data_IF_975071787688
#
_entry.id   IF_975071787688
#
_cell.length_a   1.000
_cell.length_b   1.000
_cell.length_c   1.000
_cell.angle_alpha   90.00
_cell.angle_beta   90.00
_cell.angle_gamma   90.00
#
_symmetry.space_group_name_H-M   'P 1'
#
loop_
_entity.id
_entity.type
_entity.pdbx_description
1 polymer ?
#
# COMPACT_ATOMS: atom_id res chain seq x y z
N UNK A 1 1.72 1.98 20.27
CA UNK A 1 -0.02 2.28 19.16
C UNK A 1 0.08 3.13 17.88
N UNK A 2 -0.13 2.63 16.64
CA UNK A 2 -0.35 3.32 15.94
C UNK A 2 -1.50 3.07 14.89
N UNK A 3 -2.22 4.34 14.20
CA UNK A 3 -3.03 4.57 13.54
C UNK A 3 -2.67 4.11 11.88
N UNK A 4 -3.61 2.73 11.96
CA UNK A 4 -3.02 2.32 10.38
C UNK A 4 -4.37 1.98 9.63
N UNK A 5 -4.13 3.02 8.58
CA UNK A 5 -5.44 2.58 7.24
C UNK A 5 -5.44 1.14 6.60
N UNK A 6 -6.61 1.09 6.75
CA UNK A 6 -6.57 -0.31 5.77
C UNK A 6 -7.64 -0.11 4.41
N UNK A 7 -6.99 -0.10 3.43
CA UNK A 7 -7.71 -0.71 2.38
C UNK A 7 -8.10 -1.64 1.57
N UNK A 8 -9.24 -2.66 1.90
CA UNK A 8 -9.39 -3.45 1.29
C UNK A 8 -11.04 -3.32 0.31
N UNK A 9 -11.09 -4.44 -0.61
CA UNK A 9 -12.52 -3.72 -1.30
C UNK A 9 -13.67 -5.00 -0.42
N UNK A 10 -13.21 -6.25 -0.13
CA UNK A 10 -13.33 -7.12 0.41
C UNK A 10 -13.75 -6.96 1.93
N UNK A 11 -14.78 -7.11 2.10
CA UNK A 11 -15.03 -6.70 3.77
C UNK A 11 -14.60 -7.95 4.55
N UNK A 12 -14.66 -9.09 4.33
CA UNK A 12 -14.21 -10.21 5.06
C UNK A 12 -12.33 -10.27 4.84
N UNK A 13 -11.69 -9.43 4.24
CA UNK A 13 -10.17 -9.60 3.97
C UNK A 13 -10.31 -8.23 5.41
N UNK A 14 -11.14 -7.28 4.93
CA UNK A 14 -10.47 -6.00 5.53
C UNK A 14 -10.71 -6.41 7.78
N UNK A 15 -11.30 -7.53 7.73
CA UNK A 15 -12.25 -7.60 9.13
C UNK A 15 -10.68 -8.15 9.97
N UNK A 16 -10.39 -9.59 8.32
CA UNK A 16 -9.36 -10.17 9.19
C UNK A 16 -7.89 -9.42 9.73
N UNK A 17 -8.20 -8.27 8.73
CA UNK A 17 -6.27 -7.83 9.24
C UNK A 17 -6.88 -6.26 10.12
N UNK A 18 -8.24 -6.14 10.73
CA UNK A 18 -8.50 -5.23 11.40
C UNK A 18 -8.31 -5.94 12.78
N UNK A 19 -9.06 -7.26 13.08
CA UNK A 19 -8.88 -7.72 13.74
C UNK A 19 -7.43 -7.98 14.57
N UNK A 20 -6.70 -8.57 13.88
CA UNK A 20 -5.07 -9.00 14.17
C UNK A 20 -4.62 -7.49 14.29
N UNK A 21 -4.99 -6.37 13.87
CA UNK A 21 -4.24 -4.88 14.43
C UNK A 21 -4.91 -4.41 15.64
N UNK A 22 -6.17 -4.60 16.12
CA UNK A 22 -6.98 -4.07 17.06
C UNK A 22 -6.46 -5.05 18.37
N UNK A 23 -6.35 -6.75 17.87
CA UNK A 23 -5.72 -7.09 19.15
C UNK A 23 -4.28 -7.20 19.44
N UNK A 24 -3.63 -6.66 18.78
CA UNK A 24 -2.19 -5.55 18.83
C UNK A 24 -2.24 -4.11 19.36
N UNK A 25 -3.74 -3.52 20.09
CA UNK A 25 -3.71 -2.29 20.07
C UNK A 25 -3.63 -1.50 19.21
N UNK A 26 -3.13 -1.16 17.97
CA UNK A 26 -3.57 -0.72 16.98
C UNK A 26 -5.12 0.08 16.76
N UNK A 27 -5.02 1.22 16.23
CA UNK A 27 -6.26 2.09 16.01
C UNK A 27 -6.37 1.80 14.42
N UNK A 28 -7.40 1.51 13.82
CA UNK A 28 -8.29 0.62 12.42
C UNK A 28 -8.78 1.74 11.74
N UNK A 29 -8.43 2.73 10.63
CA UNK A 29 -9.30 3.33 10.11
C UNK A 29 -9.44 2.68 8.69
N UNK A 30 -10.69 2.81 8.05
CA UNK A 30 -11.09 2.12 6.86
C UNK A 30 -11.17 2.33 5.51
N UNK A 31 -10.94 2.07 4.23
CA UNK A 31 -11.68 2.38 3.23
C UNK A 31 -11.50 1.33 1.99
N UNK A 32 -12.15 1.52 1.20
CA UNK A 32 -13.21 0.14 0.64
C UNK A 32 -12.42 -0.08 -0.88
N UNK A 33 -12.01 1.43 -1.48
CA UNK A 33 -11.52 1.46 -2.65
C UNK A 33 -10.30 2.34 -2.52
N UNK A 34 -9.62 2.70 -3.53
CA UNK A 34 -7.88 3.67 -3.75
C UNK A 34 -8.42 4.80 -3.05
N UNK A 35 -9.55 5.15 -3.86
CA UNK A 35 -9.90 6.93 -3.98
C UNK A 35 -10.15 7.20 -2.48
N UNK A 36 -11.14 6.02 -1.77
CA UNK A 36 -11.61 6.40 -0.14
C UNK A 36 -10.16 6.36 0.73
N UNK A 37 -8.96 5.46 0.21
CA UNK A 37 -7.92 5.41 1.09
C UNK A 37 -7.19 6.46 0.44
N UNK A 38 -6.64 7.30 -0.03
CA UNK A 38 -6.78 8.69 -0.82
C UNK A 38 -6.94 9.78 0.07
N UNK A 39 -8.54 9.58 0.33
CA UNK A 39 -9.17 10.83 0.66
C UNK A 39 -8.48 10.46 2.36
N UNK A 40 -8.56 9.23 3.05
CA UNK A 40 -8.54 9.23 4.31
C UNK A 40 -7.31 9.72 5.12
N UNK A 41 -6.23 9.00 4.02
CA UNK A 41 -4.80 9.79 4.40
C UNK A 41 -4.70 11.37 4.30
N UNK A 42 -5.19 11.85 3.31
CA UNK A 42 -5.17 13.35 3.46
C UNK A 42 -5.98 13.92 4.78
N UNK A 43 -7.06 12.97 5.00
CA UNK A 43 -7.99 14.09 6.03
C UNK A 43 -7.33 13.47 7.37
N UNK A 44 -6.89 12.37 7.54
CA UNK A 44 -7.29 11.82 9.01
C UNK A 44 -5.48 11.77 9.21
N UNK A 45 -4.45 11.71 8.73
CA UNK A 45 -3.19 11.73 8.42
C UNK A 45 -2.96 10.19 9.75
N UNK A 46 -3.02 8.96 8.30
CA UNK A 46 -2.50 7.88 9.25
C UNK A 46 -1.02 7.33 9.69
N UNK A 47 -0.77 6.83 10.80
CA UNK A 47 0.50 6.69 10.61
C UNK A 47 1.24 5.33 9.60
N UNK A 48 0.68 4.56 9.04
CA UNK A 48 0.79 3.99 7.93
C UNK A 48 -0.33 3.46 7.52
N UNK A 49 0.08 3.27 5.99
CA UNK A 49 -1.27 2.24 4.98
C UNK A 49 -0.91 0.83 5.03
N UNK A 50 -1.57 0.08 5.04
CA UNK A 50 -1.95 -1.16 4.52
C UNK A 50 -2.78 -1.30 3.08
N UNK A 51 -2.64 -1.87 2.26
CA UNK A 51 -3.51 -1.73 0.99
C UNK A 51 -3.38 -3.23 0.05
N UNK A 52 -4.43 -3.44 -0.09
CA UNK A 52 -4.45 -4.45 -1.18
C UNK A 52 -4.18 -4.23 -2.02
N UNK A 53 -3.84 -4.94 -3.04
CA UNK A 53 -3.22 -4.88 -4.03
C UNK A 53 -4.30 -4.51 -5.18
N UNK A 54 -5.60 -5.01 -4.88
CA UNK A 54 -6.92 -5.50 -5.84
C UNK A 54 -7.44 -4.67 -5.10
N UNK A 55 -7.64 -3.37 -5.62
CA UNK A 55 -8.76 -2.45 -5.37
C UNK A 55 -9.76 -1.74 -6.14
N UNK A 56 -11.31 -1.17 -6.23
CA UNK A 56 -11.47 -0.78 -6.91
C UNK A 56 -11.46 0.64 -7.23
N UNK A 57 -11.67 1.42 -8.78
CA UNK A 57 -11.14 2.61 -9.00
C UNK A 57 -10.15 3.34 -9.10
N UNK A 58 -9.10 3.04 -7.78
CA UNK A 58 -7.60 3.25 -7.99
C UNK A 58 -6.79 1.91 -6.84
N UNK A 59 -6.41 1.15 -7.52
CA UNK A 59 -5.19 -0.14 -7.11
C UNK A 59 -4.49 0.39 -6.29
N UNK A 60 -4.22 -1.09 -5.85
CA UNK A 60 -2.82 -0.57 -4.41
C UNK A 60 -1.44 -0.18 -5.16
N UNK A 61 -1.30 -0.75 -6.33
CA UNK A 61 -0.08 0.08 -6.51
C UNK A 61 -0.08 1.35 -7.30
N UNK A 62 -1.31 2.11 -8.21
CA UNK A 62 -1.57 2.89 -8.41
C UNK A 62 -1.69 4.32 -7.35
N UNK A 63 -1.94 3.71 -5.90
CA UNK A 63 -2.51 4.51 -4.87
C UNK A 63 -1.03 4.87 -4.27
N UNK A 64 -0.78 3.98 -3.80
CA UNK A 64 1.06 4.27 -3.67
C UNK A 64 1.84 4.92 -4.37
N UNK A 65 1.87 4.92 -5.89
CA UNK A 65 2.91 5.96 -6.27
C UNK A 65 1.89 7.23 -5.93
N UNK A 66 0.83 7.26 -6.29
CA UNK A 66 0.05 8.41 -5.97
C UNK A 66 0.67 9.25 -4.65
N UNK A 67 0.70 9.07 -3.85
CA UNK A 67 1.27 9.25 -2.41
C UNK A 67 3.02 9.16 -2.33
N UNK A 68 3.15 8.48 -3.12
CA UNK A 68 4.88 8.70 -3.15
C UNK A 68 5.34 10.21 -4.35
N UNK A 69 4.19 10.76 -5.19
CA UNK A 69 4.18 11.95 -5.54
C UNK A 69 3.51 13.19 -4.78
N UNK A 70 3.37 13.22 -3.97
CA UNK A 70 2.84 14.13 -2.86
C UNK A 70 4.21 14.18 -1.55
N UNK A 71 4.55 15.23 -1.97
CA UNK A 71 5.43 15.72 -0.62
C UNK A 71 5.19 15.36 0.75
N UNK A 72 3.90 15.76 1.08
CA UNK A 72 3.15 15.30 2.44
C UNK A 72 3.32 13.97 2.88
N UNK A 73 3.26 12.85 1.55
CA UNK A 73 2.86 11.76 1.99
C UNK A 73 4.27 10.95 1.49
N UNK A 74 5.28 11.32 0.59
CA UNK A 74 6.20 10.65 0.20
C UNK A 74 7.23 9.71 1.21
N UNK A 75 6.93 9.49 2.66
CA UNK A 75 7.22 9.29 3.63
C UNK A 75 6.32 8.05 4.27
N UNK A 76 5.66 8.01 4.26
CA UNK A 76 4.36 7.57 4.91
C UNK A 76 4.25 6.10 4.94
N UNK A 77 4.67 4.96 5.54
CA UNK A 77 4.71 3.72 5.53
C UNK A 77 3.23 3.14 4.56
N UNK A 78 3.97 2.37 3.88
CA UNK A 78 2.85 1.87 3.08
C UNK A 78 3.45 0.21 2.83
N UNK A 79 2.17 -0.37 3.44
CA UNK A 79 2.55 -1.89 3.17
C UNK A 79 1.53 -2.33 1.62
N UNK A 80 1.94 -2.95 0.97
CA UNK A 80 0.96 -4.18 -0.18
C UNK A 80 1.19 -5.19 0.14
N UNK A 81 -0.31 -5.63 0.07
CA UNK A 81 -0.74 -6.59 0.90
C UNK A 81 -1.54 -7.28 -0.14
N UNK A 82 -1.66 -8.54 -0.55
CA UNK A 82 -3.21 -9.44 -1.04
C UNK A 82 -3.15 -10.66 -0.60
N UNK A 83 -4.59 -10.69 -0.60
CA UNK A 83 -4.56 -12.72 -0.24
C UNK A 83 -4.29 -13.48 -1.69
N UNK A 84 -4.40 -13.08 -2.47
CA UNK A 84 -4.77 -13.44 -3.42
C UNK A 84 -3.28 -13.55 -5.28
N UNK A 85 -2.51 -12.36 -4.65
CA UNK A 85 -1.64 -12.15 -5.69
C UNK A 85 -0.52 -12.29 -5.36
N UNK A 86 0.89 -13.55 -6.17
CA UNK A 86 1.82 -13.72 -5.08
C UNK A 86 2.77 -13.41 -6.72
N UNK A 87 4.71 -13.88 -6.44
CA UNK A 87 5.61 -13.77 -7.73
C UNK A 87 6.27 -12.67 -7.64
N UNK A 88 7.11 -12.63 -8.14
CA UNK A 88 8.65 -11.92 -8.38
C UNK A 88 8.06 -10.47 -8.69
N UNK A 89 6.89 -10.99 -9.78
CA UNK A 89 6.39 -9.39 -10.61
C UNK A 89 6.26 -8.41 -9.89
N UNK A 90 4.98 -9.43 -8.86
CA UNK A 90 4.25 -8.27 -8.04
C UNK A 90 5.32 -7.30 -6.94
N UNK A 91 6.27 -8.00 -6.53
CA UNK A 91 7.33 -7.60 -5.53
C UNK A 91 8.49 -6.94 -6.07
N UNK A 92 8.37 -6.96 -7.20
CA UNK A 92 8.95 -5.89 -7.96
C UNK A 92 8.12 -4.76 -8.13
N UNK A 93 7.34 -4.87 -8.61
CA UNK A 93 6.39 -3.37 -8.86
C UNK A 93 6.40 -2.93 -7.52
N UNK A 94 6.04 -3.62 -6.54
CA UNK A 94 5.79 -2.79 -5.43
C UNK A 94 6.91 -1.83 -4.48
N UNK A 95 8.49 -2.88 -5.14
CA UNK A 95 9.16 -1.78 -5.17
C UNK A 95 9.75 -0.57 -5.82
N UNK A 96 8.97 -0.81 -6.83
CA UNK A 96 9.08 0.15 -8.28
C UNK A 96 8.40 1.48 -7.76
N UNK A 97 6.70 1.08 -7.21
CA UNK A 97 5.93 1.94 -6.97
C UNK A 97 6.56 3.12 -5.35
N UNK A 98 7.46 2.24 -4.78
CA UNK A 98 7.76 2.94 -3.31
C UNK A 98 7.04 2.78 -2.07
N UNK A 99 6.79 1.61 -2.30
CA UNK A 99 6.09 0.45 -0.96
C UNK A 99 7.21 -0.04 -0.06
N UNK A 100 6.89 -0.07 1.24
CA UNK A 100 8.43 -0.22 2.12
C UNK A 100 8.33 -1.68 2.19
N UNK A 101 7.03 -2.66 1.81
CA UNK A 101 7.09 -4.09 1.88
C UNK A 101 5.58 -4.23 1.03
N UNK A 102 5.89 -5.88 0.53
CA UNK A 102 4.71 -6.32 -0.65
C UNK A 102 4.52 -7.53 0.62
N UNK A 103 3.60 -7.90 1.39
CA UNK A 103 3.26 -9.07 1.29
C UNK A 103 2.64 -9.86 1.02
N UNK A 104 2.90 -11.01 -0.13
CA UNK A 104 1.99 -11.46 -1.26
C UNK A 104 0.88 -12.84 -0.21
N UNK A 105 0.30 -13.51 -0.98
CA UNK A 105 -0.87 -14.67 -0.86
C UNK A 105 0.21 -15.60 -0.22
N UNK A 106 -0.30 -16.02 1.09
CA UNK A 106 0.28 -16.83 1.77
C UNK A 106 0.98 -16.45 3.19
N UNK A 107 1.39 -14.46 2.81
CA UNK A 107 1.74 -14.35 4.27
C UNK A 107 1.16 -14.34 5.17
N UNK A 108 1.28 -14.33 6.29
CA UNK A 108 0.69 -14.36 7.74
C UNK A 108 0.14 -12.93 8.24
N UNK A 109 -0.51 -12.61 8.44
CA UNK A 109 -0.67 -11.54 9.15
C UNK A 109 0.03 -10.98 10.65
N UNK A 110 0.36 -12.07 11.23
CA UNK A 110 1.55 -11.50 12.47
C UNK A 110 3.07 -11.11 11.37
N UNK A 111 3.17 -11.04 10.16
CA UNK A 111 3.73 -10.37 9.72
C UNK A 111 4.07 -9.25 9.11
N UNK A 112 2.30 -9.01 9.14
CA UNK A 112 1.93 -7.42 8.82
C UNK A 112 2.32 -7.03 9.83
N UNK A 113 1.80 -7.26 11.19
CA UNK A 113 1.23 -6.65 12.43
C UNK A 113 2.93 -6.36 12.66
N UNK A 114 3.51 -7.36 12.66
CA UNK A 114 5.05 -7.33 13.39
C UNK A 114 5.83 -6.29 12.49
N UNK A 115 5.65 -6.36 11.03
CA UNK A 115 6.04 -4.45 10.28
C UNK A 115 5.57 -3.83 10.46
N UNK A 116 4.58 -3.69 10.92
CA UNK A 116 4.08 -2.16 10.84
C UNK A 116 4.44 -1.83 12.47
N UNK A 117 5.06 -2.77 13.46
CA UNK A 117 5.51 -2.07 14.43
C UNK A 117 6.87 -1.91 14.62
N UNK A 118 7.46 -2.40 13.69
CA UNK A 118 8.94 -2.05 13.48
C UNK A 118 9.19 -0.64 12.61
N UNK A 119 7.66 -0.47 11.48
CA UNK A 119 8.35 0.56 10.91
C UNK A 119 8.41 2.27 11.74
N UNK A 120 9.17 3.09 11.22
CA UNK A 120 8.83 4.30 11.58
C UNK A 120 7.72 4.90 10.96
N UNK A 121 7.06 5.36 12.07
CA UNK A 121 5.53 6.44 12.03
C UNK A 121 6.14 7.14 10.76
N UNK A 122 4.60 7.57 10.24
CA UNK A 122 4.96 8.11 8.81
C UNK A 122 5.58 9.74 9.02
N UNK A 123 5.90 10.12 10.53
CA UNK A 123 7.05 11.24 10.44
C UNK A 123 7.95 10.87 9.98
N UNK A 124 8.41 9.71 9.94
CA UNK A 124 10.31 9.36 10.08
C UNK A 124 11.17 9.96 8.96
N UNK A 125 12.30 10.01 9.46
CA UNK A 125 13.70 9.91 8.90
C UNK A 125 13.34 8.92 7.48
N UNK A 126 12.55 8.70 7.11
CA UNK A 126 13.27 7.96 5.47
C UNK A 126 14.10 8.54 4.33
N UNK A 127 15.32 8.76 4.06
CA UNK A 127 15.58 9.03 2.96
C UNK A 127 14.70 8.72 2.24
N UNK A 128 14.28 9.46 1.01
CA UNK A 128 13.45 9.26 -0.31
C UNK A 128 15.07 9.16 -1.02
N UNK A 129 15.50 8.23 -1.83
CA UNK A 129 16.72 8.35 -3.10
C UNK A 129 16.56 9.60 -3.13
N UNK A 130 17.49 10.77 -3.70
CA UNK A 130 17.72 11.84 -4.02
C UNK A 130 17.01 11.62 -5.67
N UNK A 131 15.87 12.49 -6.10
CA UNK A 131 15.62 12.20 -7.37
C UNK A 131 17.05 12.41 -8.48
N UNK A 132 17.36 11.04 -8.75
CA UNK A 132 18.54 11.12 -9.92
C UNK A 132 17.77 11.26 -11.68
N UNK A 133 18.43 12.11 -12.10
CA UNK A 133 17.43 12.59 -13.62
C UNK A 133 17.12 11.17 -13.93
N UNK A 134 17.87 10.15 -13.97
CA UNK A 134 17.79 8.65 -14.47
C UNK A 134 16.37 8.03 -14.16
N UNK A 135 16.06 8.88 -12.81
CA UNK A 135 14.39 7.89 -12.30
C UNK A 135 13.21 8.85 -13.02
N UNK A 136 13.31 10.09 -13.48
CA UNK A 136 12.69 11.19 -14.50
C UNK A 136 12.07 10.29 -15.45
N UNK A 137 12.89 9.52 -16.24
CA UNK A 137 12.55 8.84 -17.50
C UNK A 137 12.05 7.57 -17.35
N UNK A 138 11.72 6.95 -16.19
CA UNK A 138 11.47 5.73 -15.41
C UNK A 138 10.20 6.26 -15.64
N UNK A 139 9.70 7.04 -15.07
CA UNK A 139 7.98 7.42 -14.74
C UNK A 139 7.01 7.44 -15.74
N UNK A 140 7.70 7.88 -16.68
CA UNK A 140 6.44 7.36 -17.84
C UNK A 140 6.47 5.75 -18.19
N UNK A 141 7.20 5.28 -18.31
CA UNK A 141 7.54 3.41 -18.38
C UNK A 141 6.82 3.18 -17.34
N UNK A 142 6.66 3.54 -15.90
CA UNK A 142 5.99 3.19 -14.77
C UNK A 142 4.69 3.13 -15.14
N UNK A 143 4.06 4.24 -15.58
CA UNK A 143 2.82 4.66 -15.59
C UNK A 143 2.47 3.49 -17.21
N UNK A 144 2.67 2.87 -18.01
CA UNK A 144 2.78 2.13 -18.83
C UNK A 144 2.56 0.78 -18.03
N UNK A 145 3.44 0.25 -17.61
CA UNK A 145 3.52 -0.90 -16.50
C UNK A 145 2.35 -0.83 -15.62
N UNK A 146 2.28 0.31 -14.99
CA UNK A 146 0.73 0.69 -14.24
C UNK A 146 -0.70 0.15 -14.72
N UNK A 147 -0.66 0.67 -15.85
CA UNK A 147 -1.78 0.14 -16.80
C UNK A 147 -1.65 -0.59 -16.92
N UNK A 148 -1.08 -1.98 -17.75
CA UNK A 148 -0.94 -3.11 -18.02
C UNK A 148 -1.31 -4.17 -16.95
N UNK A 149 -0.66 -3.47 -15.54
CA UNK A 149 -0.73 -4.19 -14.13
C UNK A 149 -2.23 -4.40 -13.85
N UNK A 150 -2.85 -2.98 -14.19
CA UNK A 150 -4.19 -2.97 -13.88
C UNK A 150 -4.90 -3.31 -14.60
N UNK A 151 -4.81 -3.86 -15.70
CA UNK A 151 -5.56 -4.55 -17.00
C UNK A 151 -5.40 -6.16 -16.36
N UNK A 152 -4.25 -6.55 -15.59
CA UNK A 152 -4.05 -7.76 -15.67
C UNK A 152 -4.84 -8.20 -14.30
N UNK A 153 -4.85 -7.25 -13.25
CA UNK A 153 -5.50 -7.12 -12.16
C UNK A 153 -6.83 -7.54 -11.96
N UNK A 154 -7.78 -6.51 -13.18
CA UNK A 154 -8.51 -6.94 -13.45
C UNK A 154 -9.24 -8.20 -14.09
N UNK A 155 -8.60 -8.89 -15.12
CA UNK A 155 -8.68 -9.93 -15.25
C UNK A 155 -8.70 -11.35 -14.30
N UNK A 156 -8.02 -11.10 -12.91
CA UNK A 156 -7.74 -11.82 -11.62
C UNK A 156 -9.02 -11.98 -11.13
N UNK A 157 -9.98 -10.39 -11.24
CA UNK A 157 -10.76 -9.82 -10.42
C UNK A 157 -12.54 -10.77 -11.23
N UNK A 158 -12.10 -10.92 -12.34
CA UNK A 158 -13.23 -11.27 -13.33
C UNK A 158 -13.37 -13.00 -12.84
#
# INVERSE_FOLDING_TARGET
>A
MKTVLLAYAREQDLAAVESVLQSRGHRVLKARSGVEALEAVRGQSPDALVSDVLLPRLDGFALCRRLREDPAFAHLPVVLHSFRVEGPKYEAFAAEVGAQRFLPRGSTLEELAAFLEEAPSGSGTMRMPALVPELLDRREQDRRRLVDLEKQLRDVEA
#
